data_IF_270136450330
#
_entry.id   IF_270136450330
#
_cell.length_a   1.000
_cell.length_b   1.000
_cell.length_c   1.000
_cell.angle_alpha   90.00
_cell.angle_beta   90.00
_cell.angle_gamma   90.00
#
_symmetry.space_group_name_H-M   'P 1'
#
loop_
_entity.id
_entity.type
_entity.pdbx_description
1 polymer ?
#
# COMPACT_ATOMS: atom_id res chain seq x y z
N UNK A 1 -39.34 -11.88 -17.35
CA UNK A 1 -38.95 -10.69 -17.37
C UNK A 1 -38.64 -10.01 -16.01
N UNK A 2 -38.14 -11.22 -15.12
CA UNK A 2 -37.94 -10.52 -13.75
C UNK A 2 -37.10 -10.16 -13.15
N UNK A 3 -35.20 -10.36 -13.80
CA UNK A 3 -34.04 -10.27 -13.59
C UNK A 3 -33.52 -9.06 -13.58
N UNK A 4 -33.76 -7.95 -14.15
CA UNK A 4 -33.20 -6.77 -14.79
C UNK A 4 -33.64 -5.90 -14.02
N UNK A 5 -34.77 -5.67 -13.30
CA UNK A 5 -34.81 -4.69 -12.28
C UNK A 5 -33.92 -4.17 -10.70
N UNK A 6 -33.67 -5.83 -10.62
CA UNK A 6 -33.01 -5.94 -9.06
C UNK A 6 -31.11 -5.08 -9.40
N UNK A 7 -30.87 -5.56 -10.60
CA UNK A 7 -29.27 -5.17 -11.08
C UNK A 7 -29.13 -3.95 -10.85
N UNK A 8 -30.33 -2.89 -11.15
CA UNK A 8 -30.44 -1.75 -11.20
C UNK A 8 -30.39 -0.81 -9.60
N UNK A 9 -31.06 -1.31 -9.08
CA UNK A 9 -31.16 -0.97 -7.58
C UNK A 9 -30.02 -1.12 -6.90
N UNK A 10 -29.63 -2.19 -7.25
CA UNK A 10 -27.97 -2.40 -6.98
C UNK A 10 -26.73 -1.08 -7.18
N UNK A 11 -26.92 -0.79 -8.86
CA UNK A 11 -26.53 0.29 -8.93
C UNK A 11 -26.48 1.20 -8.44
N UNK A 12 -27.54 2.02 -8.56
CA UNK A 12 -27.83 3.28 -7.92
C UNK A 12 -27.19 3.55 -6.36
N UNK A 13 -27.52 2.33 -5.44
CA UNK A 13 -27.18 2.17 -4.33
C UNK A 13 -25.56 2.55 -4.66
N UNK A 14 -25.03 1.28 -5.29
CA UNK A 14 -23.17 1.73 -5.30
C UNK A 14 -22.82 2.84 -5.65
N UNK A 15 -23.53 3.65 -6.44
CA UNK A 15 -23.40 4.54 -6.77
C UNK A 15 -23.23 6.12 -5.97
N UNK A 16 -24.54 6.20 -5.27
CA UNK A 16 -24.70 7.06 -4.19
C UNK A 16 -23.22 6.68 -3.48
N UNK A 17 -22.88 5.35 -2.80
CA UNK A 17 -21.77 5.22 -1.97
C UNK A 17 -20.43 5.68 -2.64
N UNK A 18 -20.21 5.34 -3.52
CA UNK A 18 -18.73 5.65 -4.34
C UNK A 18 -19.25 7.69 -4.78
N UNK A 19 -20.26 7.91 -4.87
CA UNK A 19 -20.53 9.45 -4.93
C UNK A 19 -20.25 10.08 -3.72
N UNK A 20 -20.34 9.99 -2.55
CA UNK A 20 -20.12 9.98 -1.05
C UNK A 20 -18.85 9.90 -0.63
N UNK A 21 -18.03 9.13 -1.26
CA UNK A 21 -16.59 8.86 -0.81
C UNK A 21 -15.36 10.50 -0.86
N UNK A 22 -15.37 10.82 0.02
CA UNK A 22 -14.68 11.57 -0.27
C UNK A 22 -12.75 11.45 -0.37
N UNK A 23 -12.40 11.67 -1.53
CA UNK A 23 -10.26 10.53 -1.87
C UNK A 23 -10.50 11.56 -1.00
N UNK A 24 -9.00 11.38 -0.73
CA UNK A 24 -8.19 12.81 -0.35
C UNK A 24 -7.21 12.71 -1.55
N UNK A 25 -7.18 14.01 -1.27
CA UNK A 25 -6.58 14.59 -3.03
C UNK A 25 -5.12 13.91 -2.83
N UNK A 26 -4.72 13.34 -4.17
CA UNK A 26 -3.36 12.79 -4.47
C UNK A 26 -1.93 13.95 -4.07
N UNK A 27 -1.26 13.27 -3.63
CA UNK A 27 0.21 13.99 -3.23
C UNK A 27 0.94 14.97 -4.01
N UNK A 28 1.17 16.05 -3.87
CA UNK A 28 2.03 16.90 -5.01
C UNK A 28 3.48 16.04 -4.84
N UNK A 29 4.12 16.53 -5.72
CA UNK A 29 5.29 15.63 -5.91
C UNK A 29 6.48 16.19 -4.96
N UNK A 30 6.36 17.40 -4.71
CA UNK A 30 7.59 17.41 -3.57
C UNK A 30 7.04 17.36 -2.64
N UNK A 31 5.69 17.26 -2.22
CA UNK A 31 5.55 16.25 -0.99
C UNK A 31 5.40 14.97 -0.76
N UNK A 32 5.51 14.33 -1.68
CA UNK A 32 5.56 12.82 -1.94
C UNK A 32 7.03 12.65 -2.10
N UNK A 33 8.28 13.70 -2.28
CA UNK A 33 9.83 13.51 -2.90
C UNK A 33 10.36 13.80 -0.91
N UNK A 34 9.94 14.72 -0.08
CA UNK A 34 9.97 14.90 1.38
C UNK A 34 9.60 13.82 1.90
N UNK A 35 8.76 12.86 1.71
CA UNK A 35 8.21 12.21 2.45
C UNK A 35 9.05 10.42 1.78
N UNK A 36 9.27 10.50 0.85
CA UNK A 36 10.28 9.01 0.33
C UNK A 36 11.34 9.69 1.05
N UNK A 37 11.97 10.41 1.10
CA UNK A 37 13.29 10.65 1.90
C UNK A 37 13.57 10.73 3.22
N UNK A 38 12.25 10.87 4.25
CA UNK A 38 12.10 10.82 5.47
C UNK A 38 12.07 9.84 6.21
N UNK A 39 11.79 9.04 4.90
CA UNK A 39 10.87 7.27 5.11
C UNK A 39 12.55 6.82 5.03
N UNK A 40 13.18 6.78 3.72
CA UNK A 40 14.58 6.50 3.91
C UNK A 40 15.35 6.45 5.10
N UNK A 41 15.46 7.94 5.53
CA UNK A 41 16.36 7.83 6.99
C UNK A 41 15.69 7.26 7.65
N UNK A 42 14.38 7.28 8.11
CA UNK A 42 13.86 6.91 9.59
C UNK A 42 14.15 5.12 9.58
N UNK A 43 14.28 4.28 8.16
CA UNK A 43 14.52 3.09 7.94
C UNK A 43 16.27 2.39 8.55
N UNK A 44 17.05 3.87 8.25
CA UNK A 44 18.44 3.62 8.68
C UNK A 44 17.82 3.85 10.32
N UNK A 45 17.93 5.18 11.10
CA UNK A 45 17.55 5.20 12.26
C UNK A 45 17.08 4.34 12.83
N UNK A 46 16.30 3.49 12.41
CA UNK A 46 15.43 2.90 13.62
C UNK A 46 16.05 1.42 12.70
N UNK A 47 16.72 0.81 12.30
CA UNK A 47 17.27 -0.51 11.70
C UNK A 47 16.15 -1.42 11.35
N UNK A 48 15.26 -0.34 10.38
CA UNK A 48 14.20 -0.97 10.15
C UNK A 48 14.20 -1.79 8.31
N UNK A 49 13.28 -2.48 7.77
CA UNK A 49 13.26 -2.95 6.75
C UNK A 49 11.70 -2.69 6.01
N UNK A 50 11.36 -2.89 4.86
CA UNK A 50 9.90 -2.81 4.11
C UNK A 50 9.78 -4.04 3.42
N UNK A 51 8.79 -4.24 3.90
CA UNK A 51 8.11 -5.51 2.87
C UNK A 51 6.58 -4.69 2.43
N UNK A 52 7.04 -4.97 0.83
CA UNK A 52 5.61 -4.59 0.13
C UNK A 52 4.38 -5.76 -0.28
N UNK A 53 3.32 -5.61 -0.48
CA UNK A 53 2.22 -6.72 -1.28
C UNK A 53 2.55 -6.30 -2.91
N UNK A 54 2.22 -6.97 -3.82
CA UNK A 54 2.03 -6.46 -4.98
C UNK A 54 0.98 -5.85 -5.81
N UNK A 55 0.06 -5.68 -4.41
CA UNK A 55 -1.08 -5.04 -4.52
C UNK A 55 -1.11 -3.31 -4.17
N UNK A 56 -0.12 -3.07 -3.51
CA UNK A 56 0.26 -1.99 -3.28
C UNK A 56 0.31 -1.02 -3.84
N UNK A 57 0.65 0.62 -4.05
CA UNK A 57 0.59 2.01 -4.48
C UNK A 57 2.44 0.93 -4.95
N UNK A 58 2.44 1.69 -6.57
CA UNK A 58 3.96 1.28 -6.97
C UNK A 58 5.02 2.13 -6.24
N UNK A 59 4.64 3.19 -6.38
CA UNK A 59 5.40 4.34 -5.34
C UNK A 59 6.14 3.72 -4.26
N UNK A 60 5.27 2.87 -3.80
CA UNK A 60 5.79 2.40 -2.34
C UNK A 60 6.33 0.75 -2.68
N UNK A 61 6.22 0.02 -3.40
CA UNK A 61 7.10 -1.01 -4.34
C UNK A 61 8.22 -0.79 -4.80
N UNK A 62 8.55 0.54 -5.42
CA UNK A 62 9.96 1.08 -5.41
C UNK A 62 10.54 1.50 -4.19
N UNK A 63 10.23 2.24 -2.92
CA UNK A 63 10.33 2.27 -2.17
C UNK A 63 11.17 1.05 -1.17
N UNK A 64 10.12 -0.06 -1.44
CA UNK A 64 10.76 -1.01 -0.42
C UNK A 64 12.03 -1.79 -1.14
N UNK A 65 11.85 -1.68 -2.84
CA UNK A 65 13.18 -1.87 -3.70
C UNK A 65 14.88 -1.08 -3.06
N UNK A 66 14.53 0.14 -3.48
CA UNK A 66 15.05 1.09 -3.19
C UNK A 66 16.04 1.07 -2.16
N UNK A 67 15.02 0.36 -0.81
CA UNK A 67 16.00 0.62 0.52
C UNK A 67 16.40 -0.73 0.77
N UNK A 68 16.75 -2.19 -0.30
CA UNK A 68 17.09 -3.28 0.04
C UNK A 68 15.86 -3.84 0.96
N UNK A 69 14.64 -3.61 1.36
CA UNK A 69 13.25 -4.62 1.47
C UNK A 69 12.77 -5.37 0.47
N UNK A 70 11.46 -5.89 0.57
CA UNK A 70 11.34 -7.00 -0.74
C UNK A 70 9.60 -6.29 -0.78
N UNK A 71 9.45 -7.14 -2.26
CA UNK A 71 8.12 -7.13 -2.85
C UNK A 71 7.71 -8.25 -3.48
N UNK A 72 6.86 -8.82 -2.83
CA UNK A 72 6.28 -10.03 -2.84
C UNK A 72 4.79 -10.62 -2.23
N UNK A 73 4.23 -11.79 -2.57
CA UNK A 73 2.99 -12.32 -1.87
C UNK A 73 3.44 -12.45 -0.25
N UNK A 74 2.40 -13.00 0.25
CA UNK A 74 1.83 -12.71 1.51
C UNK A 74 3.18 -13.97 2.30
N UNK A 75 3.95 -15.30 1.07
CA UNK A 75 4.12 -16.21 2.07
C UNK A 75 6.11 -16.35 1.60
N UNK A 76 6.07 -15.40 0.65
CA UNK A 76 7.49 -14.32 0.08
C UNK A 76 7.85 -13.33 1.28
N UNK A 77 6.99 -12.56 1.63
CA UNK A 77 7.50 -11.46 2.67
C UNK A 77 7.40 -12.04 4.17
N UNK A 78 6.77 -13.30 4.35
CA UNK A 78 7.18 -14.04 5.54
C UNK A 78 8.23 -14.24 6.06
N UNK A 79 8.63 -14.81 4.44
CA UNK A 79 10.05 -15.55 4.54
C UNK A 79 11.27 -14.95 4.82
N UNK A 80 10.78 -13.28 4.24
CA UNK A 80 12.03 -12.18 4.07
C UNK A 80 12.06 -12.19 5.35
N UNK A 81 10.76 -11.64 6.28
CA UNK A 81 10.65 -11.05 7.61
C UNK A 81 11.35 -11.90 9.03
N UNK A 82 11.64 -13.81 8.14
CA UNK A 82 12.14 -14.31 9.12
C UNK A 82 13.54 -14.36 9.26
N UNK A 83 14.20 -14.16 7.96
CA UNK A 83 15.56 -13.51 7.38
C UNK A 83 16.35 -12.45 7.57
N UNK A 84 15.51 -11.36 7.80
CA UNK A 84 16.33 -10.12 8.17
C UNK A 84 16.68 -9.70 9.27
N UNK A 85 17.55 -9.19 8.70
CA UNK A 85 18.29 -8.65 10.50
C UNK A 85 17.84 -7.26 10.88
N UNK A 86 16.87 -7.03 10.25
CA UNK A 86 15.84 -5.47 11.15
C UNK A 86 15.34 -5.50 11.82
N UNK A 87 15.33 -4.56 12.64
CA UNK A 87 14.75 -5.35 14.78
C UNK A 87 13.35 -4.73 13.75
N UNK A 88 13.17 -4.09 13.02
CA UNK A 88 12.00 -3.45 12.94
C UNK A 88 11.43 -3.63 11.30
N UNK A 89 10.03 -4.67 11.02
CA UNK A 89 9.41 -4.94 9.93
C UNK A 89 8.39 -3.84 9.74
N UNK A 90 8.71 -3.14 8.43
CA UNK A 90 7.36 -2.12 8.00
C UNK A 90 6.40 -2.89 7.36
N UNK A 91 5.23 -3.41 7.36
CA UNK A 91 4.51 -4.15 5.71
C UNK A 91 3.77 -3.27 5.49
N UNK A 92 3.63 -3.03 4.25
CA UNK A 92 2.95 -2.41 3.51
C UNK A 92 1.97 -2.93 2.91
N UNK A 93 0.99 -3.57 3.09
CA UNK A 93 0.10 -4.56 2.89
C UNK A 93 -1.61 -3.91 3.95
N UNK A 94 -2.35 -5.16 3.78
CA UNK A 94 -3.20 -5.45 4.22
C UNK A 94 -3.11 -6.38 5.94
N UNK A 95 -4.28 -6.14 6.73
CA UNK A 95 -3.60 -6.75 7.99
C UNK A 95 -4.94 -8.12 7.95
#
# INVERSE_FOLDING_TARGET
>A
MAAVSELTADREVVRKYLDAVDLPAPLDEATAEDYRERIKRLLVEKNATIVAHYYTDGMLQDLADETGGFVGDSLEMARFGSETAADILVVVGVR
#
